data_IF_194605786223
#
_entry.id   IF_194605786223
#
_cell.length_a   1.000
_cell.length_b   1.000
_cell.length_c   1.000
_cell.angle_alpha   90.00
_cell.angle_beta   90.00
_cell.angle_gamma   90.00
#
_symmetry.space_group_name_H-M   'P 1'
#
loop_
_entity.id
_entity.type
_entity.pdbx_description
1 polymer ?
#
# COMPACT_ATOMS: atom_id res chain seq x y z
N UNK A 1 24.10 59.39 -42.53
CA UNK A 1 24.07 58.19 -41.29
C UNK A 1 23.15 58.27 -40.31
N UNK A 2 21.45 58.86 -40.34
CA UNK A 2 20.68 59.14 -39.97
C UNK A 2 19.48 58.51 -40.11
N UNK A 3 19.24 57.58 -40.93
CA UNK A 3 17.83 56.26 -41.20
C UNK A 3 18.37 55.05 -40.49
N UNK A 4 19.69 54.48 -40.26
CA UNK A 4 20.04 53.85 -39.61
C UNK A 4 20.07 53.43 -37.96
N UNK A 5 19.94 54.30 -37.95
CA UNK A 5 19.03 54.40 -36.27
C UNK A 5 17.84 54.74 -36.36
N UNK A 6 17.19 54.42 -36.83
CA UNK A 6 15.43 54.47 -36.67
C UNK A 6 14.62 53.34 -37.29
N UNK A 7 15.70 52.04 -37.64
CA UNK A 7 15.00 50.93 -37.74
C UNK A 7 15.40 49.93 -36.77
N UNK A 8 16.03 50.52 -35.94
CA UNK A 8 16.26 49.33 -34.77
C UNK A 8 15.62 50.11 -33.88
N UNK A 9 14.50 50.72 -33.84
CA UNK A 9 13.74 50.77 -32.82
C UNK A 9 12.09 50.47 -33.14
N UNK A 10 11.96 49.88 -34.14
CA UNK A 10 10.91 49.34 -34.66
C UNK A 10 10.18 48.07 -34.08
N UNK A 11 11.07 47.28 -33.69
CA UNK A 11 10.35 46.06 -33.46
C UNK A 11 10.92 45.04 -32.43
N UNK A 12 10.71 45.47 -30.86
CA UNK A 12 11.07 44.51 -29.66
C UNK A 12 10.15 44.61 -28.57
N UNK A 13 8.62 45.07 -28.63
CA UNK A 13 8.68 45.64 -27.34
C UNK A 13 6.71 44.52 -27.74
N UNK A 14 6.42 43.83 -28.27
CA UNK A 14 5.11 42.96 -27.79
C UNK A 14 5.96 41.04 -28.26
N UNK A 15 7.00 40.63 -28.84
CA UNK A 15 7.76 39.76 -28.90
C UNK A 15 8.49 39.27 -27.62
N UNK A 16 8.74 39.84 -26.71
CA UNK A 16 9.14 39.68 -25.56
C UNK A 16 8.92 38.89 -24.49
N UNK A 17 7.43 39.51 -24.16
CA UNK A 17 6.52 39.21 -23.01
C UNK A 17 6.12 38.22 -23.01
N UNK A 18 5.43 37.95 -24.94
CA UNK A 18 5.28 36.55 -24.98
C UNK A 18 6.18 35.63 -25.10
N UNK A 19 7.41 35.53 -25.42
CA UNK A 19 8.21 34.77 -25.20
C UNK A 19 8.93 34.32 -23.51
N UNK A 20 8.51 35.51 -22.50
CA UNK A 20 8.81 35.19 -21.33
C UNK A 20 7.67 34.09 -20.40
N UNK A 21 6.27 34.01 -21.04
CA UNK A 21 5.22 33.15 -20.81
C UNK A 21 5.33 31.96 -21.36
N UNK A 22 5.77 32.02 -22.63
CA UNK A 22 6.11 30.42 -23.22
C UNK A 22 7.22 30.14 -22.07
N UNK A 23 8.25 30.62 -21.97
CA UNK A 23 9.15 30.22 -21.01
C UNK A 23 9.02 29.75 -19.70
N UNK A 24 8.10 30.56 -19.24
CA UNK A 24 7.56 30.20 -17.86
C UNK A 24 6.55 29.22 -18.05
N UNK A 25 6.19 28.82 -18.46
CA UNK A 25 4.83 27.80 -19.30
C UNK A 25 5.75 26.35 -19.50
N UNK A 26 6.99 26.46 -19.70
CA UNK A 26 7.52 25.72 -20.33
C UNK A 26 8.49 24.96 -19.10
N UNK A 27 8.85 25.66 -18.50
CA UNK A 27 9.09 25.52 -17.47
C UNK A 27 8.59 24.93 -16.19
N UNK A 28 7.23 25.27 -15.99
CA UNK A 28 6.15 24.73 -15.37
C UNK A 28 5.91 23.64 -15.62
N UNK A 29 6.01 23.36 -17.26
CA UNK A 29 5.46 21.91 -17.52
C UNK A 29 6.87 21.20 -17.22
N UNK A 30 8.01 21.46 -17.32
CA UNK A 30 8.96 20.37 -17.07
C UNK A 30 9.27 20.22 -15.76
N UNK A 31 9.13 21.12 -14.74
CA UNK A 31 8.89 20.62 -13.25
C UNK A 31 7.73 19.78 -12.66
N UNK A 32 6.29 19.75 -13.30
CA UNK A 32 5.38 18.98 -13.02
C UNK A 32 5.81 17.83 -13.30
N UNK A 33 6.17 17.47 -14.70
CA UNK A 33 6.86 16.05 -15.61
C UNK A 33 8.25 15.60 -15.01
N UNK A 34 8.90 16.36 -13.82
CA UNK A 34 9.91 15.80 -12.97
C UNK A 34 9.58 15.43 -11.82
N UNK A 35 8.52 16.15 -10.73
CA UNK A 35 8.00 16.14 -10.20
C UNK A 35 7.13 14.42 -9.81
N UNK A 36 6.50 14.15 -11.04
CA UNK A 36 5.83 13.07 -11.44
C UNK A 36 6.87 12.36 -11.90
N UNK A 37 7.92 11.95 -12.21
CA UNK A 37 8.83 11.42 -12.38
C UNK A 37 9.34 10.34 -11.16
N UNK A 38 9.67 11.82 -9.86
CA UNK A 38 10.14 11.95 -9.30
C UNK A 38 9.13 10.81 -8.21
N UNK A 39 7.88 11.20 -7.92
CA UNK A 39 7.09 10.47 -7.53
C UNK A 39 6.62 9.29 -7.68
N UNK A 40 6.96 8.88 -9.32
CA UNK A 40 6.76 7.45 -9.56
C UNK A 40 8.09 6.78 -9.31
N UNK A 41 9.64 7.30 -8.86
CA UNK A 41 10.74 6.71 -8.62
C UNK A 41 10.46 6.42 -7.20
N UNK A 42 10.20 7.36 -6.52
CA UNK A 42 9.74 7.02 -5.32
C UNK A 42 8.56 5.86 -4.92
N UNK A 43 7.72 5.95 -5.15
CA UNK A 43 6.93 4.98 -5.01
C UNK A 43 7.30 3.21 -5.60
N UNK A 44 7.83 3.03 -7.20
CA UNK A 44 8.79 2.61 -7.26
C UNK A 44 9.32 1.73 -6.35
N UNK A 45 10.62 2.13 -5.56
CA UNK A 45 11.34 2.19 -4.49
C UNK A 45 10.53 1.63 -3.14
N UNK A 46 9.90 2.31 -2.68
CA UNK A 46 8.81 2.09 -1.68
C UNK A 46 7.79 0.66 -2.33
N UNK A 47 7.72 0.53 -3.40
CA UNK A 47 6.59 -0.81 -3.65
C UNK A 47 7.86 -2.13 -3.64
N UNK A 48 9.35 -2.15 -4.42
CA UNK A 48 10.10 -2.78 -4.42
C UNK A 48 10.59 -3.14 -2.88
N UNK A 49 10.79 -2.70 -2.06
CA UNK A 49 11.11 -2.72 -0.39
C UNK A 49 9.50 -3.27 -0.02
N UNK A 50 8.81 -2.74 -0.24
CA UNK A 50 7.16 -3.19 0.49
C UNK A 50 6.94 -4.75 0.08
N UNK A 51 7.32 -4.94 -1.27
CA UNK A 51 7.02 -6.64 -2.25
C UNK A 51 8.58 -7.42 -0.92
N UNK A 52 9.25 -7.24 -1.45
CA UNK A 52 10.51 -7.84 -0.56
C UNK A 52 10.36 -8.25 0.38
N UNK A 53 9.83 -7.14 1.44
CA UNK A 53 9.71 -7.94 2.76
C UNK A 53 7.97 -8.55 2.94
N UNK A 54 7.22 -7.93 1.95
CA UNK A 54 5.95 -9.13 1.57
C UNK A 54 6.09 -10.78 1.26
N UNK A 55 7.30 -10.47 0.28
CA UNK A 55 8.10 -11.88 -0.44
C UNK A 55 8.74 -12.76 0.70
N UNK A 56 9.74 -11.89 1.55
CA UNK A 56 10.46 -12.91 2.53
C UNK A 56 8.90 -13.49 3.90
N UNK A 57 7.83 -12.68 3.55
CA UNK A 57 6.83 -12.81 4.84
C UNK A 57 6.53 -14.19 4.37
N UNK A 58 5.87 -14.52 3.07
CA UNK A 58 5.45 -15.20 2.43
C UNK A 58 6.36 -16.30 2.40
N UNK A 59 7.36 -16.28 1.84
CA UNK A 59 8.29 -17.51 2.12
C UNK A 59 8.61 -17.80 3.42
N UNK A 60 8.94 -17.28 4.69
CA UNK A 60 8.99 -17.76 5.77
C UNK A 60 6.95 -18.77 6.11
N UNK A 61 6.25 -17.80 5.73
CA UNK A 61 5.27 -18.90 5.81
C UNK A 61 5.06 -20.15 5.67
N UNK A 62 5.58 -19.96 4.19
CA UNK A 62 5.76 -21.57 4.23
C UNK A 62 6.65 -22.91 4.66
N UNK A 63 7.80 -21.93 4.64
CA UNK A 63 8.61 -22.64 5.75
C UNK A 63 8.04 -22.91 6.92
N UNK A 64 7.44 -21.98 7.77
CA UNK A 64 6.89 -22.56 8.95
C UNK A 64 5.31 -23.13 8.89
N UNK A 65 4.58 -23.42 7.81
CA UNK A 65 4.04 -24.72 7.66
C UNK A 65 4.32 -25.76 7.67
N UNK A 66 5.38 -25.82 6.65
CA UNK A 66 5.84 -27.48 6.33
C UNK A 66 6.35 -27.69 8.03
N UNK A 67 7.40 -26.82 8.84
CA UNK A 67 8.10 -27.37 10.24
C UNK A 67 6.98 -27.53 11.32
N UNK A 68 6.17 -27.17 11.32
CA UNK A 68 5.07 -27.15 12.12
C UNK A 68 4.28 -28.58 11.60
N UNK A 69 4.26 -28.76 10.27
CA UNK A 69 3.52 -30.13 10.11
C UNK A 69 4.15 -31.22 10.66
N UNK A 70 6.00 -30.96 10.35
CA UNK A 70 6.66 -31.80 11.04
C UNK A 70 6.82 -31.93 12.80
N UNK A 71 6.84 -31.14 12.95
CA UNK A 71 6.67 -31.46 14.76
C UNK A 71 5.00 -31.64 15.04
N UNK A 72 4.50 -31.36 14.16
CA UNK A 72 2.52 -31.99 14.51
C UNK A 72 2.85 -33.23 14.17
N UNK A 73 3.72 -33.89 13.22
CA UNK A 73 4.09 -35.53 13.28
C UNK A 73 4.95 -36.24 14.71
N UNK A 74 5.78 -35.41 14.62
CA UNK A 74 6.79 -35.91 16.01
C UNK A 74 6.29 -35.87 17.06
N UNK A 75 5.03 -35.32 17.53
CA UNK A 75 4.21 -35.11 18.72
C UNK A 75 3.23 -36.62 18.44
N UNK A 76 2.50 -36.26 17.20
CA UNK A 76 1.67 -38.11 17.31
C UNK A 76 2.29 -38.63 17.74
N UNK A 77 3.53 -39.14 16.77
CA UNK A 77 4.40 -40.50 16.64
C UNK A 77 4.99 -40.56 17.97
N UNK A 78 5.49 -39.25 18.61
CA UNK A 78 6.15 -39.36 20.55
C UNK A 78 4.81 -39.81 21.13
N UNK A 79 3.64 -39.55 21.02
CA UNK A 79 2.36 -39.98 22.09
C UNK A 79 2.46 -41.49 21.54
N UNK A 80 1.84 -41.39 20.52
CA UNK A 80 2.43 -42.94 19.94
C UNK A 80 2.99 -43.93 20.38
N UNK A 81 3.94 -43.51 20.94
CA UNK A 81 4.47 -45.22 21.87
C UNK A 81 4.39 -45.03 23.63
N UNK A 82 3.01 -44.17 23.91
CA UNK A 82 2.76 -44.38 24.73
C UNK A 82 1.56 -45.13 24.61
N UNK A 83 0.60 -44.76 23.61
CA UNK A 83 -0.74 -45.68 23.14
C UNK A 83 -0.94 -45.47 21.96
N UNK A 84 -2.03 -46.60 20.65
CA UNK A 84 -1.89 -46.24 20.15
C UNK A 84 -1.82 -45.23 19.06
N UNK A 85 -1.48 -45.35 18.15
CA UNK A 85 -1.15 -44.12 17.29
C UNK A 85 -2.69 -43.21 16.89
N UNK A 86 -3.54 -43.81 16.71
CA UNK A 86 -5.21 -43.73 16.18
C UNK A 86 -5.50 -42.40 17.20
N UNK A 87 -5.13 -42.52 18.77
CA UNK A 87 -5.68 -41.71 19.64
C UNK A 87 -4.77 -40.71 19.57
N UNK A 88 -3.23 -40.79 19.79
CA UNK A 88 -2.37 -39.70 19.92
C UNK A 88 -2.68 -38.79 18.76
N UNK A 89 -2.87 -39.55 17.29
CA UNK A 89 -3.28 -38.10 16.14
C UNK A 89 -4.60 -37.70 16.53
N UNK A 90 -5.90 -38.10 17.22
CA UNK A 90 -6.99 -37.68 17.26
C UNK A 90 -6.76 -36.71 18.63
N UNK A 91 -5.73 -36.45 19.81
CA UNK A 91 -5.48 -36.33 21.20
C UNK A 91 -4.87 -34.52 20.40
N UNK A 92 -3.91 -34.91 19.34
CA UNK A 92 -3.02 -33.43 18.63
C UNK A 92 -3.92 -32.95 17.78
N UNK A 93 -4.74 -33.53 17.24
CA UNK A 93 -5.90 -33.10 16.05
C UNK A 93 -6.92 -31.94 17.14
N UNK A 94 -7.38 -32.94 18.19
CA UNK A 94 -8.03 -32.06 18.94
C UNK A 94 -7.96 -30.93 19.46
N UNK A 95 -6.93 -31.00 19.98
CA UNK A 95 -5.91 -29.65 20.48
C UNK A 95 -5.71 -28.60 19.59
N UNK A 96 -5.30 -28.83 18.52
CA UNK A 96 -4.88 -27.79 17.53
C UNK A 96 -6.57 -27.27 16.86
N UNK A 97 -7.61 -27.98 16.86
CA UNK A 97 -8.98 -27.74 16.64
C UNK A 97 -9.02 -26.50 17.43
N UNK A 98 -9.22 -26.94 18.98
CA UNK A 98 -9.25 -25.78 19.77
C UNK A 98 -8.61 -24.82 19.52
N UNK A 99 -7.25 -24.85 19.70
CA UNK A 99 -5.82 -23.68 19.43
C UNK A 99 -6.13 -22.63 18.39
N UNK A 100 -7.05 -23.62 17.13
CA UNK A 100 -7.43 -22.44 16.28
C UNK A 100 -8.48 -22.26 16.17
N UNK A 101 -9.38 -22.13 16.94
CA UNK A 101 -10.93 -21.78 17.58
C UNK A 101 -10.60 -20.24 18.39
N UNK A 102 -9.57 -20.23 19.51
CA UNK A 102 -8.62 -19.46 19.86
C UNK A 102 -8.48 -18.37 19.07
N UNK A 103 -7.84 -18.90 18.50
CA UNK A 103 -6.48 -17.71 17.45
C UNK A 103 -7.77 -17.23 16.39
N UNK A 104 -8.37 -17.48 15.84
CA UNK A 104 -9.94 -17.05 15.45
C UNK A 104 -10.98 -16.21 16.03
N UNK A 105 -10.89 -16.38 17.20
CA UNK A 105 -11.38 -15.58 18.10
C UNK A 105 -10.57 -14.18 18.71
N UNK A 106 -9.77 -14.21 19.03
CA UNK A 106 -8.80 -13.17 19.01
C UNK A 106 -8.67 -12.52 18.02
N UNK A 107 -8.23 -13.06 16.75
CA UNK A 107 -7.96 -12.69 15.86
C UNK A 107 -9.60 -11.61 15.36
N UNK A 108 -10.16 -12.17 15.15
CA UNK A 108 -11.56 -11.64 14.92
C UNK A 108 -11.84 -10.18 16.02
N UNK A 109 -11.56 -10.25 17.29
CA UNK A 109 -11.70 -9.14 18.27
C UNK A 109 -10.72 -8.11 17.97
N UNK A 110 -8.97 -8.69 17.45
CA UNK A 110 -8.40 -7.73 17.17
C UNK A 110 -8.89 -6.94 15.94
N UNK A 111 -9.39 -7.20 14.68
CA UNK A 111 -9.73 -6.76 13.91
C UNK A 111 -10.90 -5.79 13.73
N UNK A 112 -12.04 -6.05 14.85
CA UNK A 112 -13.02 -5.78 15.42
C UNK A 112 -12.32 -4.29 16.17
N UNK A 113 -11.18 -4.07 17.17
CA UNK A 113 -11.30 -3.52 18.16
C UNK A 113 -10.06 -2.39 16.70
N UNK A 114 -9.43 -2.83 16.28
CA UNK A 114 -8.27 -1.97 15.07
C UNK A 114 -9.50 -1.57 13.58
N UNK A 115 -10.96 -1.49 13.96
CA UNK A 115 -12.14 -1.01 13.37
C UNK A 115 -12.39 0.18 13.09
N UNK A 116 -11.54 1.05 14.01
CA UNK A 116 -11.87 2.11 13.55
C UNK A 116 -11.28 2.26 12.19
N UNK A 117 -12.10 3.14 11.55
CA UNK A 117 -11.66 3.88 9.78
C UNK A 117 -10.81 4.96 9.96
N UNK A 118 -9.64 5.17 9.59
CA UNK A 118 -9.28 5.95 9.57
C UNK A 118 -9.83 7.35 9.33
N UNK A 119 -9.79 8.27 10.42
CA UNK A 119 -10.54 9.56 9.95
C UNK A 119 -10.81 9.86 8.84
N UNK A 120 -9.76 10.27 7.89
CA UNK A 120 -10.09 9.89 6.65
C UNK A 120 -11.26 9.44 5.60
N UNK A 121 -11.64 8.00 6.06
CA UNK A 121 -12.19 7.07 5.26
C UNK A 121 -13.99 7.44 6.26
N UNK A 122 -14.12 8.20 7.27
CA UNK A 122 -15.11 8.48 7.96
C UNK A 122 -15.66 9.64 7.54
N UNK A 123 -14.32 10.99 6.91
CA UNK A 123 -14.84 12.16 6.49
C UNK A 123 -15.31 11.89 4.55
N UNK A 124 -15.00 10.89 4.19
CA UNK A 124 -15.14 10.61 3.22
C UNK A 124 -16.57 10.13 3.24
N UNK A 125 -17.02 9.55 3.83
CA UNK A 125 -18.56 8.82 4.01
C UNK A 125 -19.17 10.18 4.15
N UNK A 126 -18.95 10.54 5.53
CA UNK A 126 -19.40 12.19 5.67
C UNK A 126 -19.87 13.21 4.86
N UNK A 127 -19.15 13.48 3.94
CA UNK A 127 -19.08 14.16 2.73
C UNK A 127 -19.51 13.34 1.61
N UNK A 128 -20.17 12.33 1.55
CA UNK A 128 -20.62 11.56 0.59
C UNK A 128 -22.39 11.56 1.12
N UNK A 129 -22.70 11.46 2.20
CA UNK A 129 -23.58 11.52 2.78
C UNK A 129 -24.22 12.86 3.16
N UNK A 130 -23.43 14.06 3.09
CA UNK A 130 -24.13 15.56 2.51
C UNK A 130 -24.79 15.63 1.48
N UNK A 131 -23.70 15.04 0.80
CA UNK A 131 -24.01 15.44 -0.75
C UNK A 131 -25.07 14.86 -1.47
N UNK A 132 -25.65 13.49 -0.64
CA UNK A 132 -26.65 12.74 -1.47
C UNK A 132 -27.82 13.42 -0.17
N UNK A 133 -27.69 14.15 0.71
CA UNK A 133 -28.74 14.54 1.71
C UNK A 133 -29.09 15.82 0.81
N UNK A 134 -28.05 16.97 0.22
CA UNK A 134 -28.41 17.75 -0.41
C UNK A 134 -28.89 17.64 -1.95
N UNK A 135 -28.62 16.57 -2.55
CA UNK A 135 -29.34 15.84 -3.74
C UNK A 135 -31.09 15.64 -3.93
N UNK A 136 -31.30 15.29 -2.55
CA UNK A 136 -32.69 15.01 -2.18
C UNK A 136 -33.82 15.97 -2.10
N UNK A 137 -33.60 17.69 -1.90
CA UNK A 137 -33.83 18.68 -1.60
C UNK A 137 -34.50 19.30 -2.89
#
# INVERSE_FOLDING_TARGET
>A
MTEQVRDALHDDRPASLGKLVEHLTEQTSRLVRAEVALAKAELAEKAARSGMGAGLLAGALVFLTYALGVLILAAVLGLGVVWPLWLSALTIGLFLVLLAVVLVLVGVRQLKRAGRPPETVQRVKDDITTIKEGMRR
#
